data_IF_431503612390
#
_entry.id   IF_431503612390
#
_cell.length_a   1.000
_cell.length_b   1.000
_cell.length_c   1.000
_cell.angle_alpha   90.00
_cell.angle_beta   90.00
_cell.angle_gamma   90.00
#
_symmetry.space_group_name_H-M   'P 1'
#
loop_
_entity.id
_entity.type
_entity.pdbx_description
1 polymer ?
#
# COMPACT_ATOMS: atom_id res chain seq x y z
N UNK A 1 10.22 -1.92 28.41
CA UNK A 1 9.62 -2.21 26.68
C UNK A 1 10.21 -3.47 26.28
N UNK A 2 9.24 -4.10 25.44
CA UNK A 2 9.89 -5.49 24.76
C UNK A 2 10.80 -4.64 23.72
N UNK A 3 12.12 -4.78 22.49
CA UNK A 3 12.33 -4.47 21.52
C UNK A 3 11.84 -4.40 20.44
N UNK A 4 11.45 -3.86 19.36
CA UNK A 4 10.52 -3.94 18.23
C UNK A 4 10.87 -4.74 17.53
N UNK A 5 9.63 -5.85 17.05
CA UNK A 5 9.44 -7.28 16.69
C UNK A 5 8.12 -6.49 14.75
N UNK A 6 8.79 -7.70 14.46
CA UNK A 6 7.78 -7.69 13.28
C UNK A 6 6.58 -8.75 13.34
N UNK A 7 5.29 -7.94 12.92
CA UNK A 7 4.26 -8.98 13.06
C UNK A 7 3.70 -8.91 11.87
N UNK A 8 2.55 -9.83 12.00
CA UNK A 8 1.48 -9.68 10.85
C UNK A 8 0.31 -8.95 11.46
N UNK A 9 0.19 -7.72 10.01
CA UNK A 9 -1.15 -6.94 9.98
C UNK A 9 -2.72 -7.17 11.31
N UNK A 10 -2.88 -6.71 12.19
CA UNK A 10 -4.31 -6.41 12.80
C UNK A 10 -5.03 -5.17 12.39
N UNK A 11 -6.62 -5.72 12.62
CA UNK A 11 -7.48 -4.48 12.51
C UNK A 11 -6.93 -3.16 12.77
N UNK A 12 -6.68 -3.41 14.41
CA UNK A 12 -6.74 -2.44 15.13
C UNK A 12 -5.22 -1.31 14.61
N UNK A 13 -4.50 -1.90 13.18
CA UNK A 13 -3.12 -1.00 13.04
C UNK A 13 -3.76 -0.12 11.95
N UNK A 14 -4.36 -0.23 11.41
CA UNK A 14 -5.16 0.22 10.38
C UNK A 14 -5.18 2.07 10.45
N UNK A 15 -5.95 2.69 11.40
CA UNK A 15 -5.46 4.15 11.58
C UNK A 15 -3.87 4.63 11.55
N UNK A 16 -3.54 3.41 12.38
CA UNK A 16 -1.52 4.07 12.48
C UNK A 16 -0.72 3.77 10.98
N UNK A 17 -1.37 2.97 10.48
CA UNK A 17 -0.56 2.64 8.99
C UNK A 17 -1.14 3.91 7.98
N UNK A 18 -2.31 4.27 8.69
CA UNK A 18 -2.70 5.44 7.72
C UNK A 18 -1.66 6.44 7.89
N UNK A 19 -1.22 7.02 8.91
CA UNK A 19 -0.87 7.95 10.06
C UNK A 19 0.51 7.70 9.64
N UNK A 20 0.87 6.45 9.50
CA UNK A 20 2.82 6.28 9.10
C UNK A 20 2.23 6.90 7.25
N UNK A 21 1.82 6.24 6.52
CA UNK A 21 1.54 6.57 5.32
C UNK A 21 1.62 8.58 5.00
N UNK A 22 0.81 9.26 6.01
CA UNK A 22 0.89 10.43 5.91
C UNK A 22 2.20 11.27 6.03
N UNK A 23 2.88 10.82 7.41
CA UNK A 23 3.86 10.92 7.70
C UNK A 23 5.78 10.78 6.53
N UNK A 24 5.44 9.62 6.06
CA UNK A 24 5.86 9.16 4.73
C UNK A 24 6.13 9.70 3.61
N UNK A 25 4.90 9.94 3.20
CA UNK A 25 4.53 10.87 1.90
C UNK A 25 5.37 11.69 1.32
N UNK A 26 5.58 11.21 -0.04
CA UNK A 26 6.25 12.36 -0.87
C UNK A 26 6.01 13.47 -0.48
N UNK A 27 7.06 14.42 -0.43
CA UNK A 27 6.94 15.81 -0.20
C UNK A 27 5.54 16.43 -1.21
N UNK A 28 5.94 16.22 -2.51
CA UNK A 28 5.25 16.87 -3.35
C UNK A 28 3.52 16.37 -3.58
N UNK A 29 3.30 15.32 -3.33
CA UNK A 29 1.87 14.80 -2.24
C UNK A 29 1.71 15.34 -1.08
N UNK A 30 2.42 15.32 -0.53
CA UNK A 30 2.25 16.27 1.11
C UNK A 30 2.26 17.44 0.87
N UNK A 31 2.56 18.48 -0.36
CA UNK A 31 2.40 20.08 -0.07
C UNK A 31 0.89 19.88 -1.21
N UNK A 32 0.29 19.23 -1.61
CA UNK A 32 -0.90 18.96 -2.65
C UNK A 32 -2.22 19.13 -1.38
N UNK A 33 -1.93 18.82 0.03
CA UNK A 33 -3.04 18.88 1.16
C UNK A 33 -3.35 17.71 1.63
N UNK A 34 -4.58 18.12 2.66
CA UNK A 34 -5.01 17.04 3.10
C UNK A 34 -5.60 15.52 2.58
N UNK A 35 -6.71 16.24 1.35
CA UNK A 35 -7.49 15.74 0.54
C UNK A 35 -6.43 14.73 -0.61
N UNK A 36 -5.48 15.23 -0.71
CA UNK A 36 -4.71 14.90 -1.60
C UNK A 36 -3.72 13.29 -0.72
N UNK A 37 -3.66 13.74 0.40
CA UNK A 37 -3.09 12.68 1.42
C UNK A 37 -3.74 11.48 1.64
N UNK A 38 -5.31 11.93 1.64
CA UNK A 38 -6.48 10.95 1.48
C UNK A 38 -6.71 10.11 0.45
N UNK A 39 -6.93 10.69 -0.37
CA UNK A 39 -6.98 9.84 -2.05
C UNK A 39 -5.65 8.93 -2.31
N UNK A 40 -4.31 9.61 -1.60
CA UNK A 40 -3.13 8.94 -1.74
C UNK A 40 -3.12 7.39 -0.46
N UNK A 41 -3.35 7.58 0.24
CA UNK A 41 -3.40 6.66 1.10
C UNK A 41 -4.76 5.43 0.47
N UNK A 42 -5.76 5.69 0.06
CA UNK A 42 -6.71 5.15 -0.31
C UNK A 42 -5.96 4.55 -1.89
N UNK A 43 -4.90 4.96 -2.83
CA UNK A 43 -4.55 4.05 -3.38
C UNK A 43 -2.92 3.69 -3.23
N UNK A 44 -2.65 3.63 -2.29
CA UNK A 44 -0.83 3.44 -1.87
C UNK A 44 -1.24 2.38 -0.59
N UNK A 45 -1.87 3.07 0.22
CA UNK A 45 -2.04 1.91 1.41
C UNK A 45 -2.99 0.78 1.91
N UNK A 46 -4.30 1.88 2.11
CA UNK A 46 -5.39 1.37 2.17
C UNK A 46 -6.34 -0.38 1.72
N UNK A 47 -6.05 0.15 0.13
CA UNK A 47 -6.65 -0.90 -0.71
C UNK A 47 -5.67 -2.65 -0.60
N UNK A 48 -4.72 -2.46 0.23
CA UNK A 48 -3.53 -3.64 0.26
C UNK A 48 -4.36 -4.54 1.64
N UNK A 49 -4.49 -3.48 2.65
CA UNK A 49 -4.83 -4.41 4.35
C UNK A 49 -6.78 -4.41 4.21
N UNK A 50 -6.73 -4.11 2.98
CA UNK A 50 -8.80 -4.05 2.84
C UNK A 50 -8.93 -5.29 1.95
N UNK A 51 -8.06 -5.58 1.21
CA UNK A 51 -8.14 -6.76 0.15
C UNK A 51 -7.53 -7.93 0.15
N UNK A 52 -6.11 -7.92 0.97
CA UNK A 52 -5.01 -8.78 1.27
C UNK A 52 -4.32 -8.92 2.36
N UNK A 53 -5.25 -8.51 4.07
CA UNK A 53 -4.34 -8.31 4.74
C UNK A 53 -3.45 -9.58 4.76
N UNK A 54 -3.70 -10.96 4.40
CA UNK A 54 -2.65 -11.71 4.93
C UNK A 54 -1.49 -11.61 4.55
N UNK A 55 -1.07 -10.77 3.46
CA UNK A 55 0.12 -10.32 2.61
C UNK A 55 0.91 -8.69 3.62
N UNK A 56 0.30 -8.59 4.79
CA UNK A 56 0.62 -7.55 5.32
C UNK A 56 1.03 -7.81 6.76
N UNK A 57 2.71 -7.05 6.88
CA UNK A 57 3.38 -6.72 8.41
C UNK A 57 3.28 -5.34 8.49
N UNK A 58 3.63 -5.56 10.08
CA UNK A 58 4.40 -4.24 10.90
C UNK A 58 5.27 -4.98 11.82
N UNK A 59 6.28 -3.12 12.06
CA UNK A 59 6.93 -2.98 12.76
C UNK A 59 6.26 -2.65 14.40
N UNK A 60 6.17 -3.91 15.15
CA UNK A 60 5.62 -3.41 16.63
C UNK A 60 6.50 -2.46 17.54
N UNK A 61 6.39 -1.98 17.69
CA UNK A 61 7.40 -0.90 19.05
C UNK A 61 7.55 -1.14 20.11
N UNK A 62 7.00 -2.98 20.63
CA UNK A 62 7.21 -3.27 21.70
C UNK A 62 5.55 -2.95 22.65
N UNK A 63 4.73 -2.21 22.57
CA UNK A 63 3.74 -2.18 23.20
C UNK A 63 2.43 -1.94 22.43
N UNK A 64 2.86 -2.43 21.39
CA UNK A 64 1.28 -2.70 20.65
C UNK A 64 1.64 -1.85 19.49
N UNK A 65 2.03 -0.73 19.23
CA UNK A 65 1.80 0.14 18.37
C UNK A 65 2.44 -0.14 16.73
N UNK A 66 1.81 0.50 16.18
CA UNK A 66 2.35 -0.15 14.67
C UNK A 66 3.28 1.65 14.59
N UNK A 67 5.34 1.15 13.97
CA UNK A 67 5.33 2.57 13.44
C UNK A 67 6.16 1.41 12.26
N UNK A 68 5.57 1.08 11.54
CA UNK A 68 6.15 1.24 9.64
C UNK A 68 5.26 -0.58 9.62
N UNK A 69 5.49 -0.47 8.04
CA UNK A 69 4.99 -1.56 7.46
C UNK A 69 5.12 -1.90 6.54
N UNK A 70 4.90 -3.00 5.92
CA UNK A 70 4.88 -3.58 4.25
C UNK A 70 3.81 -4.30 4.26
N UNK A 71 3.21 -3.85 2.93
CA UNK A 71 1.97 -4.65 2.39
C UNK A 71 2.52 -4.49 0.85
N UNK A 72 1.52 -5.60 0.45
CA UNK A 72 2.15 -5.26 -1.23
C UNK A 72 0.62 -6.92 -1.43
N UNK A 73 0.98 -7.61 -2.58
CA UNK A 73 0.56 -8.49 -3.62
C UNK A 73 1.58 -9.39 -4.19
N UNK A 74 1.57 -10.56 -3.93
CA UNK A 74 2.09 -11.58 -4.89
C UNK A 74 1.47 -11.93 -6.04
N UNK A 75 0.33 -11.66 -6.34
CA UNK A 75 -0.07 -11.25 -7.83
C UNK A 75 -0.90 -10.26 -8.34
N UNK A 76 -0.21 -9.53 -9.05
CA UNK A 76 -0.77 -8.21 -9.64
C UNK A 76 -2.50 -8.08 -10.31
N UNK A 77 -2.60 -9.37 -10.90
CA UNK A 77 -3.47 -9.57 -12.00
C UNK A 77 -4.54 -9.82 -10.74
N UNK A 78 -4.30 -10.57 -9.91
CA UNK A 78 -5.68 -11.11 -9.03
C UNK A 78 -6.06 -9.55 -7.82
N UNK A 79 -4.86 -9.10 -7.33
CA UNK A 79 -5.00 -7.69 -6.38
C UNK A 79 -5.72 -7.01 -7.63
N UNK A 80 -5.30 -6.46 -9.36
CA UNK A 80 -6.19 -5.83 -10.06
C UNK A 80 -8.13 -6.16 -10.21
N UNK A 81 -7.99 -7.19 -10.11
CA UNK A 81 -9.21 -7.98 -10.12
C UNK A 81 -10.29 -7.45 -8.92
N UNK A 82 -9.79 -8.16 -7.90
CA UNK A 82 -10.10 -7.60 -6.48
C UNK A 82 -10.37 -6.12 -6.32
N UNK A 83 -9.64 -5.30 -6.49
CA UNK A 83 -9.52 -4.36 -6.42
C UNK A 83 -11.08 -3.10 -7.49
N UNK A 84 -11.04 -4.01 -8.79
CA UNK A 84 -12.30 -3.34 -9.07
C UNK A 84 -13.63 -3.69 -8.89
N UNK A 85 -13.59 -5.28 -8.64
CA UNK A 85 -14.74 -5.58 -7.82
C UNK A 85 -14.95 -5.64 -6.67
N UNK A 86 -14.48 -5.03 -6.02
CA UNK A 86 -14.55 -4.88 -4.02
C UNK A 86 -14.39 -3.65 -3.65
N UNK A 87 -13.18 -2.97 -4.25
CA UNK A 87 -12.48 -1.54 -3.84
C UNK A 87 -12.89 -0.32 -4.82
N UNK A 88 -13.33 -0.52 -5.75
CA UNK A 88 -14.02 0.79 -6.46
C UNK A 88 -15.22 0.87 -5.71
N UNK A 89 -16.03 0.18 -5.82
CA UNK A 89 -17.62 0.47 -4.57
C UNK A 89 -17.14 1.14 -3.38
N UNK A 90 -16.44 0.66 -2.59
CA UNK A 90 -16.02 1.36 -1.69
C UNK A 90 -15.41 2.83 -1.60
N UNK A 91 -14.63 2.77 -2.78
CA UNK A 91 -13.87 4.25 -2.45
C UNK A 91 -15.29 5.84 -3.12
N UNK A 92 -16.21 4.71 -3.61
CA UNK A 92 -17.19 5.63 -3.80
C UNK A 92 -17.81 5.56 -2.45
N UNK A 93 -18.32 5.12 -1.98
CA UNK A 93 -18.90 5.11 -0.68
C UNK A 93 -18.18 6.10 0.22
N UNK A 94 -16.81 6.18 0.37
CA UNK A 94 -15.72 6.84 0.94
C UNK A 94 -15.77 8.47 0.10
N UNK A 95 -16.80 8.27 -0.92
CA UNK A 95 -17.09 9.98 -1.20
C UNK A 95 -15.54 10.50 -2.20
N UNK A 96 -14.97 9.13 -2.56
CA UNK A 96 -13.84 9.85 -3.40
C UNK A 96 -14.19 8.67 -5.01
N UNK A 97 -14.85 10.06 -5.82
CA UNK A 97 -15.94 9.30 -6.86
C UNK A 97 -14.62 9.35 -7.53
N UNK A 98 -15.11 8.57 -8.95
CA UNK A 98 -14.44 8.67 -10.60
C UNK A 98 -14.49 10.37 -10.58
N UNK A 99 -13.49 11.34 -11.31
CA UNK A 99 -14.02 12.53 -11.76
C UNK A 99 -14.66 12.23 -13.39
N UNK A 100 -15.38 13.58 -13.69
CA UNK A 100 -15.76 13.39 -15.25
C UNK A 100 -14.46 13.46 -15.85
N UNK A 101 -14.39 13.53 -17.37
CA UNK A 101 -13.64 13.64 -18.27
C UNK A 101 -12.95 15.05 -18.39
N UNK A 102 -13.80 15.97 -18.17
CA UNK A 102 -13.32 17.53 -17.78
C UNK A 102 -13.53 18.09 -16.68
N UNK A 103 -13.11 17.57 -15.70
CA UNK A 103 -13.04 17.81 -14.75
C UNK A 103 -11.99 18.70 -14.04
N UNK A 104 -12.04 19.86 -13.57
CA UNK A 104 -11.29 20.87 -13.41
C UNK A 104 -10.45 20.83 -12.09
N UNK A 105 -10.76 20.27 -11.24
CA UNK A 105 -10.33 20.42 -9.87
C UNK A 105 -8.66 19.35 -10.05
N UNK A 106 -8.25 20.15 -9.47
CA UNK A 106 -6.30 19.48 -9.25
C UNK A 106 -5.96 17.81 -8.49
N UNK A 107 -7.29 17.64 -7.86
CA UNK A 107 -6.88 16.16 -7.71
C UNK A 107 -7.75 15.05 -8.30
N UNK A 108 -8.34 15.58 -9.48
CA UNK A 108 -8.69 14.68 -10.53
C UNK A 108 -8.04 13.24 -11.70
N UNK A 109 -6.84 14.31 -11.79
CA UNK A 109 -5.69 12.82 -12.16
C UNK A 109 -5.44 11.89 -10.77
N UNK A 110 -5.22 12.04 -9.49
CA UNK A 110 -5.51 11.12 -8.59
C UNK A 110 -6.58 9.87 -8.12
N UNK A 111 -7.71 11.13 -8.36
CA UNK A 111 -9.03 10.64 -8.60
C UNK A 111 -9.34 9.44 -9.44
N UNK A 112 -8.65 9.52 -10.51
CA UNK A 112 -8.58 8.86 -11.80
C UNK A 112 -8.04 7.36 -11.83
N UNK A 113 -6.44 7.65 -11.02
CA UNK A 113 -5.69 6.77 -10.81
C UNK A 113 -6.14 5.95 -9.70
N UNK A 114 -7.05 6.53 -8.92
CA UNK A 114 -7.40 5.24 -7.69
C UNK A 114 -8.58 4.20 -8.23
N UNK A 115 -9.18 5.03 -9.18
CA UNK A 115 -10.26 4.55 -10.06
C UNK A 115 -9.95 3.39 -11.52
N UNK A 116 -8.44 3.39 -11.84
CA UNK A 116 -8.40 3.18 -12.55
C UNK A 116 -7.01 2.09 -12.62
N UNK A 117 -7.01 0.89 -11.66
CA UNK A 117 -5.54 0.14 -11.27
C UNK A 117 -4.67 -0.54 -12.00
N UNK A 118 -5.43 -0.86 -13.17
CA UNK A 118 -5.12 -1.61 -14.49
C UNK A 118 -3.91 -0.89 -15.12
N UNK A 119 -3.91 0.71 -15.51
CA UNK A 119 -3.03 1.80 -16.06
C UNK A 119 -1.85 1.71 -14.79
N UNK A 120 -2.30 1.23 -14.05
CA UNK A 120 -0.67 1.61 -13.08
C UNK A 120 -0.08 0.30 -12.78
N UNK A 121 -0.55 -0.78 -12.90
CA UNK A 121 -0.40 -2.40 -12.44
C UNK A 121 -0.03 -3.06 -13.43
N UNK A 122 -0.91 -3.19 -14.73
CA UNK A 122 -0.61 -4.19 -15.84
C UNK A 122 -0.38 -3.70 -17.18
N UNK A 123 -0.21 -2.17 -17.39
CA UNK A 123 -0.24 -1.60 -18.13
C UNK A 123 1.21 -1.22 -18.80
N UNK A 124 2.16 -1.11 -19.92
CA UNK A 124 3.55 -0.51 -19.82
C UNK A 124 3.89 -0.06 -19.12
N UNK A 125 4.89 0.24 -18.38
CA UNK A 125 5.90 -0.90 -18.46
C UNK A 125 5.87 -2.04 -17.50
N UNK A 126 4.76 -1.56 -16.55
CA UNK A 126 5.15 -2.66 -15.88
C UNK A 126 4.33 -3.86 -16.51
N UNK A 127 3.87 -4.22 -17.46
CA UNK A 127 2.80 -5.83 -18.08
C UNK A 127 4.40 -6.55 -18.48
N UNK A 128 5.55 -5.35 -18.93
CA UNK A 128 6.29 -6.29 -19.15
C UNK A 128 7.45 -7.16 -17.86
N UNK A 129 7.52 -5.98 -16.64
CA UNK A 129 7.81 -6.38 -15.03
C UNK A 129 7.26 -7.50 -15.20
N UNK A 130 5.76 -8.11 -15.30
CA UNK A 130 5.03 -8.97 -15.17
C UNK A 130 5.26 -10.23 -15.53
N UNK A 131 6.29 -10.47 -16.21
CA UNK A 131 6.78 -11.80 -17.19
C UNK A 131 7.50 -12.02 -16.16
N UNK A 132 8.74 -11.61 -15.00
CA UNK A 132 9.21 -11.95 -13.96
C UNK A 132 8.84 -11.84 -12.64
N UNK A 133 8.37 -10.27 -12.65
CA UNK A 133 8.23 -10.21 -11.07
C UNK A 133 6.44 -9.60 -10.77
N UNK A 134 5.91 -10.88 -10.24
CA UNK A 134 4.10 -11.55 -10.28
C UNK A 134 3.83 -10.53 -9.35
N UNK A 135 4.46 -9.66 -8.06
CA UNK A 135 4.07 -8.76 -7.06
C UNK A 135 5.15 -7.61 -6.80
N UNK A 136 4.54 -7.03 -6.03
CA UNK A 136 4.91 -5.23 -5.68
C UNK A 136 4.47 -5.16 -4.58
N UNK A 137 5.29 -4.23 -3.63
CA UNK A 137 5.01 -3.88 -2.06
C UNK A 137 4.77 -2.39 -2.24
N UNK A 138 5.21 -2.05 -0.68
CA UNK A 138 5.01 -0.65 -0.70
C UNK A 138 5.47 -0.82 0.88
N UNK A 139 6.21 0.01 1.51
CA UNK A 139 7.31 -0.10 2.61
C UNK A 139 7.48 0.81 3.39
N UNK A 140 7.27 1.73 4.14
CA UNK A 140 7.24 2.67 4.88
C UNK A 140 7.90 2.42 6.09
N UNK A 141 8.69 3.46 7.02
CA UNK A 141 8.91 3.19 8.51
C UNK A 141 9.05 4.65 9.25
N UNK A 142 8.43 4.99 10.48
CA UNK A 142 8.57 6.77 10.64
C UNK A 142 10.52 6.86 10.77
N UNK A 143 10.37 7.85 10.50
CA UNK A 143 11.84 8.46 10.43
C UNK A 143 12.83 8.01 11.44
N UNK A 144 12.36 8.14 13.07
CA UNK A 144 13.07 7.97 14.30
C UNK A 144 13.32 6.08 14.06
N UNK A 145 12.58 5.04 13.27
CA UNK A 145 12.79 3.78 13.77
C UNK A 145 13.01 3.53 12.41
N UNK A 146 13.79 4.26 11.16
CA UNK A 146 14.73 4.32 10.75
C UNK A 146 15.84 3.53 10.85
N UNK A 147 16.79 2.89 9.80
CA UNK A 147 18.59 2.69 10.12
C UNK A 147 19.00 1.63 11.22
N UNK A 148 17.60 0.77 11.86
CA UNK A 148 17.65 0.13 12.74
C UNK A 148 17.54 -1.33 12.31
N UNK A 149 18.08 -1.89 11.02
CA UNK A 149 17.66 -2.97 10.25
C UNK A 149 16.18 -3.54 10.12
N UNK A 150 14.98 -2.67 10.36
CA UNK A 150 13.49 -2.87 10.53
C UNK A 150 12.97 -3.07 9.42
N UNK A 151 13.52 -2.65 8.20
CA UNK A 151 13.45 -2.74 6.54
C UNK A 151 13.45 -3.72 6.41
N UNK A 152 14.55 -4.56 6.72
CA UNK A 152 14.86 -5.91 6.24
C UNK A 152 14.33 -6.39 6.99
N UNK A 153 14.37 -6.53 8.27
CA UNK A 153 13.32 -7.60 8.70
C UNK A 153 11.76 -7.49 7.92
N UNK A 154 11.17 -6.37 7.60
CA UNK A 154 10.08 -6.41 7.21
C UNK A 154 9.91 -7.18 5.66
N UNK A 155 11.21 -6.80 4.96
CA UNK A 155 11.19 -7.17 3.79
C UNK A 155 11.54 -9.08 3.64
N UNK A 156 12.33 -9.23 5.05
CA UNK A 156 12.67 -10.91 5.41
C UNK A 156 10.87 -11.77 5.61
N UNK A 157 10.17 -10.71 6.03
CA UNK A 157 9.07 -11.40 6.56
C UNK A 157 8.05 -11.65 5.44
N UNK A 158 8.18 -10.42 4.35
CA UNK A 158 7.24 -10.27 2.89
C UNK A 158 7.55 -11.10 1.86
N UNK A 159 8.69 -11.28 1.69
CA UNK A 159 9.57 -12.47 0.73
C UNK A 159 9.14 -13.22 1.41
N UNK A 160 9.57 -13.70 2.06
CA UNK A 160 9.50 -15.62 3.13
C UNK A 160 7.82 -15.64 2.87
N UNK A 161 6.98 -14.71 3.51
CA UNK A 161 5.25 -15.27 2.78
C UNK A 161 5.02 -15.26 1.30
N UNK A 162 5.28 -14.38 0.63
CA UNK A 162 4.91 -14.46 -0.81
C UNK A 162 5.31 -15.67 -1.88
N UNK A 163 6.77 -15.72 -1.02
CA UNK A 163 7.34 -17.40 -1.70
C UNK A 163 6.60 -18.57 -1.26
N UNK A 164 6.25 -18.50 -0.29
CA UNK A 164 5.04 -19.60 0.30
C UNK A 164 3.69 -19.90 -0.82
N UNK A 165 3.48 -18.50 -1.56
CA UNK A 165 2.47 -18.53 -2.24
C UNK A 165 2.61 -18.60 -3.40
N UNK A 166 3.86 -19.30 -3.77
CA UNK A 166 4.51 -19.01 -5.10
C UNK A 166 5.17 -18.05 -6.03
N UNK A 167 4.82 -16.92 -5.27
CA UNK A 167 5.46 -15.78 -6.07
C UNK A 167 7.14 -15.76 -5.71
N UNK A 168 7.91 -16.15 -7.06
CA UNK A 168 9.21 -15.79 -7.01
C UNK A 168 9.51 -15.20 -6.96
N UNK A 169 9.95 -13.77 -6.45
CA UNK A 169 10.54 -12.70 -6.04
C UNK A 169 12.29 -12.74 -6.70
N UNK A 170 13.07 -12.61 -7.60
CA UNK A 170 14.23 -12.49 -7.37
C UNK A 170 14.71 -11.75 -7.19
N UNK A 171 15.64 -11.37 -5.89
CA UNK A 171 16.51 -10.14 -5.72
C UNK A 171 17.74 -9.90 -6.15
#
# INVERSE_FOLDING_TARGET
MAPPFIRSFETKDKDEMVVIFNETADPVLASKGEEALRIGAHTYCIPYFILQPENCFVVDDGNGRAVGYIIGTPDNRNFVKQWREKYIPLLQDQGISKPDLNDSDPLSEMRLNAHSPEEKLLEPPVRELLKEFLGHLHIDIRPEWQRQRLGVQLMDAFLNHVKQQGCFLTY
#
